data_IF_802622784603
#
_entry.id   IF_802622784603
#
_cell.length_a   1.000
_cell.length_b   1.000
_cell.length_c   1.000
_cell.angle_alpha   90.00
_cell.angle_beta   90.00
_cell.angle_gamma   90.00
#
_symmetry.space_group_name_H-M   'P 1'
#
loop_
_entity.id
_entity.type
_entity.pdbx_description
1 polymer ?
#
# COMPACT_ATOMS: atom_id res chain seq x y z
N UNK A 1 -39.37 19.81 35.15
CA UNK A 1 -39.21 18.98 33.87
C UNK A 1 -37.90 19.21 32.88
N UNK A 2 -38.17 20.59 32.65
CA UNK A 2 -36.46 21.36 32.21
C UNK A 2 -35.06 20.72 32.62
N UNK A 3 -35.01 20.47 33.71
CA UNK A 3 -33.50 20.52 34.69
C UNK A 3 -33.30 19.19 33.79
N UNK A 4 -34.37 17.99 34.05
CA UNK A 4 -33.71 16.46 33.76
C UNK A 4 -33.27 16.35 31.83
N UNK A 5 -34.13 17.34 31.33
CA UNK A 5 -34.06 17.58 29.55
C UNK A 5 -32.62 18.07 29.56
N UNK A 6 -32.19 19.05 30.46
CA UNK A 6 -30.65 19.60 30.27
C UNK A 6 -29.58 18.82 31.15
N UNK A 7 -29.97 17.71 31.66
CA UNK A 7 -28.75 17.17 32.41
C UNK A 7 -28.91 16.21 31.12
N UNK A 8 -30.08 15.61 30.59
CA UNK A 8 -29.93 14.09 29.85
C UNK A 8 -29.12 14.56 28.12
N UNK A 9 -29.44 16.33 27.70
CA UNK A 9 -28.68 16.66 26.91
C UNK A 9 -26.95 16.86 27.28
N UNK A 10 -26.63 17.70 28.91
CA UNK A 10 -25.09 17.68 28.64
C UNK A 10 -24.85 16.59 29.30
N UNK A 11 -25.55 15.18 29.34
CA UNK A 11 -24.79 14.07 29.77
C UNK A 11 -24.40 13.28 28.25
N UNK A 12 -25.35 13.63 27.14
CA UNK A 12 -25.45 13.40 26.27
C UNK A 12 -24.35 13.79 24.51
N UNK A 13 -23.80 14.92 25.62
CA UNK A 13 -23.05 15.89 24.49
C UNK A 13 -21.53 15.43 25.24
N UNK A 14 -21.26 15.25 26.57
CA UNK A 14 -20.33 14.52 27.35
C UNK A 14 -19.81 13.14 26.68
N UNK A 15 -20.41 12.42 26.24
CA UNK A 15 -20.53 11.03 25.79
C UNK A 15 -20.06 11.29 24.58
N UNK A 16 -20.43 12.16 23.93
CA UNK A 16 -20.12 11.81 22.23
C UNK A 16 -18.73 12.60 22.01
N UNK A 17 -18.49 13.46 23.16
CA UNK A 17 -17.02 14.31 23.03
C UNK A 17 -16.15 13.43 23.11
N UNK A 18 -16.25 12.18 24.55
CA UNK A 18 -15.63 11.40 25.14
C UNK A 18 -15.33 9.78 23.97
N UNK A 19 -16.55 9.44 23.48
CA UNK A 19 -16.07 8.63 22.06
C UNK A 19 -15.04 9.19 21.01
N UNK A 20 -15.43 10.58 20.38
CA UNK A 20 -14.48 11.10 19.47
C UNK A 20 -13.19 11.35 20.29
N UNK A 21 -12.78 10.98 21.03
CA UNK A 21 -11.24 11.41 22.10
C UNK A 21 -10.74 10.57 21.46
N UNK A 22 -11.12 8.98 21.28
CA UNK A 22 -9.92 7.80 20.89
C UNK A 22 -9.33 7.71 19.77
N UNK A 23 -9.87 8.51 18.40
CA UNK A 23 -9.53 8.42 17.32
C UNK A 23 -7.94 9.64 17.27
N UNK A 24 -7.78 10.39 18.40
CA UNK A 24 -7.27 11.41 18.69
C UNK A 24 -6.19 11.77 19.47
N UNK A 25 -6.28 10.19 20.18
CA UNK A 25 -5.15 9.64 21.22
C UNK A 25 -4.09 8.98 20.89
N UNK A 26 -3.66 8.87 19.56
CA UNK A 26 -2.49 8.41 18.32
C UNK A 26 -2.36 6.86 19.16
N UNK A 27 -3.28 6.20 19.48
CA UNK A 27 -3.35 4.82 18.99
C UNK A 27 -3.48 4.55 17.66
N UNK A 28 -2.28 3.41 17.56
CA UNK A 28 -2.65 2.84 15.86
C UNK A 28 -4.10 1.86 15.66
N UNK A 29 -4.81 2.65 14.46
CA UNK A 29 -6.01 2.32 14.08
C UNK A 29 -5.30 0.99 13.61
N UNK A 30 -5.70 -0.18 13.76
CA UNK A 30 -5.47 -1.04 12.62
C UNK A 30 -6.02 -1.20 10.98
N UNK A 31 -7.59 -0.35 11.42
CA UNK A 31 -7.90 -0.32 10.24
C UNK A 31 -7.21 0.63 9.17
N UNK A 32 -6.62 1.93 9.98
CA UNK A 32 -5.83 2.59 9.06
C UNK A 32 -4.83 2.56 8.42
N UNK A 33 -3.74 1.18 9.32
CA UNK A 33 -2.73 0.67 9.42
C UNK A 33 -3.02 -0.39 8.32
N UNK A 34 -4.31 -1.05 8.33
CA UNK A 34 -4.45 -2.20 7.07
C UNK A 34 -4.44 -1.31 5.94
N UNK A 35 -5.36 0.02 5.59
CA UNK A 35 -5.45 0.68 4.75
C UNK A 35 -4.44 1.22 4.32
N UNK A 36 -3.26 1.84 4.96
CA UNK A 36 -2.25 2.36 3.91
C UNK A 36 -1.31 1.31 3.65
N UNK A 37 -1.29 -0.07 4.43
CA UNK A 37 -0.60 -0.91 3.96
C UNK A 37 -0.97 -1.52 2.74
N UNK A 38 -2.54 -1.69 2.13
CA UNK A 38 -2.85 -1.98 0.64
C UNK A 38 -2.56 -0.57 0.01
N UNK A 39 -2.61 0.47 0.47
CA UNK A 39 -2.26 1.57 -0.39
C UNK A 39 -0.67 1.89 -0.64
N UNK A 40 0.07 1.55 0.20
CA UNK A 40 1.60 0.78 -0.48
C UNK A 40 1.78 -0.35 -1.33
N UNK A 41 0.85 -1.47 -1.24
CA UNK A 41 1.56 -2.30 -1.70
C UNK A 41 0.65 -2.40 -3.16
N UNK A 42 -0.55 -1.53 -3.47
CA UNK A 42 -1.09 -0.81 -4.83
C UNK A 42 -0.14 -0.11 -5.37
N UNK A 43 0.47 1.25 -4.61
CA UNK A 43 1.78 1.49 -4.77
C UNK A 43 2.83 1.30 -5.80
N UNK A 44 3.73 0.03 -5.01
CA UNK A 44 4.52 -1.17 -5.51
C UNK A 44 4.17 -1.72 -6.73
N UNK A 45 3.09 -2.41 -6.87
CA UNK A 45 1.82 -3.01 -7.77
C UNK A 45 2.38 -1.33 -9.20
N UNK A 46 2.10 -0.24 -8.95
CA UNK A 46 1.90 0.42 -10.08
C UNK A 46 3.40 0.44 -10.39
N UNK A 47 4.36 0.95 -9.59
CA UNK A 47 5.58 0.92 -9.87
C UNK A 47 6.37 -0.24 -10.51
N UNK A 48 5.82 -1.47 -9.92
CA UNK A 48 6.47 -2.73 -10.85
C UNK A 48 6.11 -2.54 -12.30
N UNK A 49 4.74 -2.37 -12.53
CA UNK A 49 4.63 -2.05 -14.08
C UNK A 49 5.10 -0.82 -14.69
N UNK A 50 5.41 0.21 -14.54
CA UNK A 50 5.74 1.17 -14.99
C UNK A 50 7.39 0.77 -15.66
N UNK A 51 8.19 0.20 -14.37
CA UNK A 51 9.24 -0.45 -15.19
C UNK A 51 9.03 -1.78 -15.88
N UNK A 52 8.54 -2.47 -16.22
CA UNK A 52 8.28 -3.24 -17.30
C UNK A 52 8.19 -4.93 -16.69
N UNK A 53 7.88 -4.56 -15.61
CA UNK A 53 8.17 -5.80 -14.94
C UNK A 53 6.59 -6.54 -15.05
N UNK A 54 6.77 -7.97 -15.34
CA UNK A 54 6.02 -9.26 -15.18
C UNK A 54 5.26 -8.91 -13.40
N UNK A 55 4.01 -9.45 -13.30
CA UNK A 55 3.50 -9.56 -11.87
C UNK A 55 4.36 -10.59 -10.72
N UNK A 56 4.84 -11.62 -11.59
CA UNK A 56 5.09 -12.55 -10.24
C UNK A 56 6.87 -12.44 -9.89
N UNK A 57 7.62 -11.95 -10.98
CA UNK A 57 8.72 -11.06 -10.62
C UNK A 57 8.48 -9.77 -9.37
N UNK A 58 6.99 -9.26 -9.79
CA UNK A 58 7.28 -7.90 -8.55
C UNK A 58 6.44 -8.96 -7.19
N UNK A 59 5.68 -9.80 -7.31
CA UNK A 59 5.82 -10.90 -6.05
C UNK A 59 6.78 -11.47 -5.23
N UNK A 60 7.69 -12.06 -6.41
CA UNK A 60 9.06 -12.51 -5.87
C UNK A 60 9.83 -11.49 -5.01
N UNK A 61 9.89 -10.03 -5.92
CA UNK A 61 10.56 -8.88 -4.97
C UNK A 61 10.16 -8.03 -3.68
N UNK A 62 8.91 -8.26 -3.39
CA UNK A 62 8.32 -7.71 -2.49
C UNK A 62 7.25 -8.74 -1.44
N UNK A 63 7.76 -9.59 -1.17
CA UNK A 63 7.30 -10.72 -0.56
C UNK A 63 6.50 -9.63 1.07
N UNK A 64 6.44 -8.81 1.54
CA UNK A 64 5.94 -8.55 2.34
C UNK A 64 4.90 -7.72 2.23
N UNK A 65 4.62 -7.56 1.05
CA UNK A 65 3.14 -6.73 0.48
C UNK A 65 2.08 -7.27 -0.24
N UNK A 66 1.16 -7.15 0.03
CA UNK A 66 -0.37 -7.77 0.09
C UNK A 66 -0.72 -7.60 -1.11
N UNK A 67 -0.23 -9.18 -2.05
CA UNK A 67 -1.17 -9.57 -3.15
C UNK A 67 -2.02 -8.75 -3.64
N UNK A 68 -2.85 -9.30 -3.42
CA UNK A 68 -4.06 -8.65 -4.07
C UNK A 68 -4.15 -7.16 -4.59
N UNK A 69 -3.49 -6.33 -3.45
CA UNK A 69 -3.76 -4.56 -4.03
C UNK A 69 -1.81 -4.93 -4.88
N UNK A 70 -1.35 -4.92 -4.96
CA UNK A 70 -0.24 -5.05 -5.78
C UNK A 70 -0.56 -5.45 -7.48
N UNK A 71 -1.08 -6.28 -7.39
CA UNK A 71 -2.02 -6.74 -8.58
C UNK A 71 -3.38 -5.61 -9.00
N UNK A 72 -3.69 -5.07 -8.29
CA UNK A 72 -4.77 -4.07 -8.24
C UNK A 72 -4.14 -2.94 -9.25
N UNK A 73 -3.17 -2.24 -8.70
CA UNK A 73 -2.23 -1.06 -8.91
C UNK A 73 -1.62 -1.30 -9.94
N UNK A 74 -0.87 -2.65 -10.29
CA UNK A 74 -0.32 -3.11 -11.45
C UNK A 74 -1.22 -2.84 -12.92
N UNK A 75 -2.54 -3.52 -12.48
CA UNK A 75 -3.41 -3.44 -13.49
C UNK A 75 -4.00 -2.07 -13.82
N UNK A 76 -4.31 -1.26 -13.09
CA UNK A 76 -4.65 0.41 -12.83
C UNK A 76 -3.25 1.03 -13.61
N UNK A 77 -1.76 0.87 -13.53
CA UNK A 77 -0.99 1.45 -14.45
C UNK A 77 -1.23 0.92 -15.62
N UNK A 78 -1.21 -0.51 -15.85
CA UNK A 78 -1.22 -0.60 -17.21
C UNK A 78 -2.50 -0.77 -17.89
N UNK A 79 -3.35 0.14 -17.34
CA UNK A 79 -4.11 0.68 -18.14
C UNK A 79 -3.82 1.88 -18.50
N UNK A 80 -3.70 2.57 -17.31
CA UNK A 80 -3.40 4.19 -17.31
C UNK A 80 -2.04 4.10 -18.57
N UNK A 81 -0.74 3.48 -18.83
CA UNK A 81 -0.09 3.82 -19.84
C UNK A 81 -0.15 3.34 -20.54
N UNK A 82 -0.97 2.55 -21.16
CA UNK A 82 -2.01 1.75 -22.76
C UNK A 82 -2.84 2.61 -23.21
N UNK A 83 -3.58 3.75 -22.37
CA UNK A 83 -4.22 4.61 -22.62
C UNK A 83 -3.94 6.02 -23.12
N UNK A 84 -2.02 6.51 -22.25
CA UNK A 84 -1.55 7.78 -22.32
C UNK A 84 -0.10 7.35 -23.28
N UNK A 85 0.03 6.38 -23.79
CA UNK A 85 1.08 5.58 -24.53
C UNK A 85 2.41 6.09 -23.61
N UNK A 86 2.56 5.46 -22.27
CA UNK A 86 3.65 5.90 -21.55
C UNK A 86 4.42 4.98 -21.79
N UNK A 87 6.09 4.74 -22.11
CA UNK A 87 6.34 3.66 -22.66
C UNK A 87 7.17 3.45 -20.89
N UNK A 88 8.02 2.28 -21.06
CA UNK A 88 8.72 1.68 -19.90
C UNK A 88 9.59 2.51 -19.22
N UNK A 89 10.03 2.41 -18.26
CA UNK A 89 11.28 3.08 -17.73
C UNK A 89 11.58 2.33 -17.18
N UNK A 90 13.04 1.71 -17.47
CA UNK A 90 14.07 0.62 -17.29
C UNK A 90 14.81 1.33 -15.51
N UNK A 91 14.26 0.71 -14.71
CA UNK A 91 14.97 0.89 -13.18
C UNK A 91 16.39 1.47 -13.34
N UNK A 92 16.99 2.38 -13.18
CA UNK A 92 18.39 2.98 -12.74
C UNK A 92 19.08 2.57 -11.92
N UNK A 93 18.54 2.22 -10.67
CA UNK A 93 18.65 2.14 -9.16
C UNK A 93 19.37 0.62 -9.31
N UNK A 94 20.83 0.48 -9.43
CA UNK A 94 21.21 -0.70 -8.72
C UNK A 94 20.70 -1.41 -8.11
N UNK A 95 20.68 -2.75 -8.39
CA UNK A 95 20.12 -4.21 -7.44
C UNK A 95 20.71 -4.20 -6.18
N UNK A 96 20.61 -4.16 -4.73
CA UNK A 96 21.56 -4.51 -3.70
C UNK A 96 22.21 -6.02 -4.25
N UNK A 97 23.56 -6.29 -3.46
CA UNK A 97 25.12 -6.59 -3.84
C UNK A 97 24.41 -8.23 -3.65
N UNK A 98 23.34 -8.92 -3.04
CA UNK A 98 22.87 -10.08 -2.58
C UNK A 98 22.16 -10.18 -3.92
N UNK A 99 21.03 -9.53 -4.13
CA UNK A 99 20.11 -10.02 -5.81
C UNK A 99 21.30 -10.13 -6.99
N UNK A 100 22.30 -8.99 -7.00
CA UNK A 100 23.05 -9.36 -7.66
C UNK A 100 24.22 -10.58 -8.33
N UNK A 101 24.38 -10.98 -6.93
CA UNK A 101 24.71 -12.18 -7.17
C UNK A 101 24.27 -13.57 -7.24
N UNK A 102 23.15 -13.66 -7.21
CA UNK A 102 21.94 -14.66 -7.45
C UNK A 102 21.75 -14.75 -9.12
N UNK A 103 21.73 -13.66 -9.57
CA UNK A 103 21.42 -13.84 -10.96
C UNK A 103 22.75 -13.81 -11.73
N UNK A 104 24.18 -13.60 -11.18
CA UNK A 104 25.34 -13.63 -11.92
C UNK A 104 25.45 -14.95 -11.64
N UNK A 105 24.97 -15.77 -10.66
CA UNK A 105 25.36 -17.07 -10.56
C UNK A 105 24.45 -18.07 -11.23
N UNK A 106 23.25 -17.40 -11.76
CA UNK A 106 22.30 -18.11 -12.52
C UNK A 106 22.69 -18.01 -14.32
N UNK A 107 23.40 -17.06 -14.32
CA UNK A 107 23.51 -16.69 -16.12
C UNK A 107 25.04 -17.85 -16.34
N UNK A 108 25.83 -18.08 -15.09
CA UNK A 108 27.18 -19.56 -15.06
C UNK A 108 26.78 -20.35 -15.55
N UNK A 109 25.41 -20.65 -14.92
CA UNK A 109 24.81 -22.15 -15.35
C UNK A 109 23.86 -22.49 -16.31
N UNK A 110 23.58 -21.12 -17.16
CA UNK A 110 23.38 -21.60 -18.37
C UNK A 110 23.78 -21.31 -19.53
N UNK A 111 25.54 -21.18 -19.21
CA UNK A 111 26.39 -21.69 -20.45
C UNK A 111 27.39 -22.37 -20.03
#
# INVERSE_FOLDING_TARGET
MQIRLWYILCVGLATSLFLSSCDRLGFADPAKEAASRDAESSATGGACRYAGRGIEDCFTRNPDTRRAAVFSGWKEMDGYMRENKIEVVKPEIALPADQKAGLAAKEKIIK
#
